data_IF_882405462068
#
_entry.id   IF_882405462068
#
_cell.length_a   1.000
_cell.length_b   1.000
_cell.length_c   1.000
_cell.angle_alpha   90.00
_cell.angle_beta   90.00
_cell.angle_gamma   90.00
#
_symmetry.space_group_name_H-M   'P 1'
#
loop_
_entity.id
_entity.type
_entity.pdbx_description
1 polymer ?
#
# COMPACT_ATOMS: atom_id res chain seq x y z
N UNK A 1 -11.19 1.68 -35.23
CA UNK A 1 -10.93 0.61 -34.38
C UNK A 1 -10.42 1.62 -33.10
N UNK A 2 -11.15 2.61 -32.13
CA UNK A 2 -10.94 3.33 -31.46
C UNK A 2 -10.14 2.95 -30.28
N UNK A 3 -8.95 3.97 -30.04
CA UNK A 3 -8.46 3.53 -28.77
C UNK A 3 -9.10 3.71 -27.62
N UNK A 4 -9.23 3.03 -26.48
CA UNK A 4 -9.67 3.04 -25.39
C UNK A 4 -9.16 4.20 -24.42
N UNK A 5 -9.07 5.04 -24.19
CA UNK A 5 -8.82 6.06 -23.06
C UNK A 5 -9.20 6.05 -21.79
N UNK A 6 -8.91 5.24 -21.28
CA UNK A 6 -8.93 4.73 -19.91
C UNK A 6 -8.75 6.38 -19.07
N UNK A 7 -10.11 6.90 -19.04
CA UNK A 7 -9.92 7.55 -18.28
C UNK A 7 -9.54 8.11 -16.53
N UNK A 8 -8.40 7.91 -16.19
CA UNK A 8 -7.70 7.62 -15.19
C UNK A 8 -7.97 9.17 -13.91
N UNK A 9 -9.23 10.12 -13.81
CA UNK A 9 -9.48 10.61 -13.16
C UNK A 9 -9.03 10.42 -11.36
N UNK A 10 -8.03 10.27 -11.42
CA UNK A 10 -7.37 10.58 -9.94
C UNK A 10 -7.47 11.72 -9.43
N UNK A 11 -7.99 10.97 -7.81
CA UNK A 11 -7.81 12.96 -6.83
C UNK A 11 -6.45 13.33 -6.27
N UNK A 12 -5.57 14.02 -6.61
CA UNK A 12 -4.86 14.08 -5.74
C UNK A 12 -4.53 14.89 -4.16
N UNK A 13 -4.21 13.88 -3.07
CA UNK A 13 -4.72 14.65 -2.04
C UNK A 13 -3.98 14.71 -1.14
N UNK A 14 -2.86 16.07 -0.94
CA UNK A 14 -2.06 16.36 -0.09
C UNK A 14 -2.69 16.18 1.38
N UNK A 15 -1.85 15.29 2.05
CA UNK A 15 -1.65 15.57 3.66
C UNK A 15 -0.58 16.06 3.97
N UNK A 16 -1.35 17.16 5.19
CA UNK A 16 0.11 17.31 5.67
C UNK A 16 0.29 17.43 7.12
N UNK A 17 -0.68 16.74 7.75
CA UNK A 17 -0.19 15.79 8.70
C UNK A 17 0.29 14.48 9.01
N UNK A 18 0.33 13.95 8.10
CA UNK A 18 1.16 12.51 7.51
C UNK A 18 2.15 13.05 7.34
N UNK A 19 3.57 13.07 8.31
CA UNK A 19 4.81 12.80 8.03
C UNK A 19 5.54 11.42 7.76
N UNK A 20 6.01 11.06 6.63
CA UNK A 20 6.52 9.64 6.67
C UNK A 20 8.10 9.65 5.85
N UNK A 21 9.08 9.24 6.11
CA UNK A 21 10.48 8.79 5.42
C UNK A 21 10.18 7.83 4.49
N UNK A 22 9.62 6.55 4.63
CA UNK A 22 9.88 5.77 4.16
C UNK A 22 8.51 4.84 4.04
N UNK A 23 8.11 4.12 2.75
CA UNK A 23 6.67 3.46 2.79
C UNK A 23 7.15 1.70 1.80
N UNK A 24 6.31 1.13 2.44
CA UNK A 24 6.54 -0.35 1.93
C UNK A 24 4.65 -0.59 1.28
N UNK A 25 5.13 -1.23 -0.11
CA UNK A 25 3.71 -1.82 -0.51
C UNK A 25 3.72 -3.32 -0.87
N UNK A 26 2.42 -3.73 -0.42
CA UNK A 26 2.20 -4.87 -0.34
C UNK A 26 1.23 -5.41 -1.29
N UNK A 27 1.06 -6.06 -2.27
CA UNK A 27 0.35 -5.72 -3.48
C UNK A 27 0.09 -7.47 -4.01
N UNK A 28 -1.02 -8.13 -4.33
CA UNK A 28 -1.54 -9.07 -4.90
C UNK A 28 -2.86 -8.86 -5.41
N UNK A 29 -2.21 -9.84 -6.76
CA UNK A 29 -2.89 -9.79 -7.67
C UNK A 29 -4.04 -10.99 -8.30
N UNK A 30 -3.24 -12.51 -7.85
CA UNK A 30 -4.02 -13.65 -7.72
C UNK A 30 -4.78 -13.78 -6.21
N UNK A 31 -6.02 -14.64 -6.17
CA UNK A 31 -6.74 -14.42 -5.23
C UNK A 31 -6.36 -15.26 -3.69
N UNK A 32 -5.99 -16.59 -4.31
CA UNK A 32 -4.96 -17.00 -3.41
C UNK A 32 -4.02 -15.88 -2.02
N UNK A 33 -3.48 -15.35 -2.60
CA UNK A 33 -2.48 -14.17 -2.34
C UNK A 33 -2.55 -13.05 -1.40
N UNK A 34 -4.11 -12.88 -1.98
CA UNK A 34 -5.24 -11.78 -1.02
C UNK A 34 -5.08 -12.16 0.49
N UNK A 35 -5.52 -13.61 0.71
CA UNK A 35 -5.86 -13.83 2.07
C UNK A 35 -4.57 -13.60 3.01
N UNK A 36 -3.47 -13.97 2.32
CA UNK A 36 -2.13 -14.16 2.86
C UNK A 36 -1.46 -12.39 3.12
N UNK A 37 -2.10 -11.36 2.50
CA UNK A 37 -1.33 -10.51 2.24
C UNK A 37 -1.62 -9.46 3.76
N UNK A 38 -2.10 -9.61 4.58
CA UNK A 38 -2.61 -9.11 5.90
C UNK A 38 -1.65 -9.84 6.94
N UNK A 39 -1.65 -11.10 6.41
CA UNK A 39 -0.30 -12.38 7.66
C UNK A 39 0.67 -11.13 7.04
N UNK A 40 1.43 -11.38 5.86
CA UNK A 40 2.37 -10.52 5.60
C UNK A 40 2.86 -9.17 5.92
N UNK A 41 1.71 -8.27 5.85
CA UNK A 41 1.97 -7.20 6.52
C UNK A 41 2.03 -7.00 8.09
N UNK A 42 1.41 -8.13 8.90
CA UNK A 42 1.64 -8.12 10.42
C UNK A 42 2.59 -8.44 10.41
N UNK A 43 2.95 -9.72 9.68
CA UNK A 43 4.67 -10.43 10.21
C UNK A 43 6.01 -9.24 9.71
N UNK A 44 5.48 -8.56 8.79
CA UNK A 44 7.01 -7.56 8.48
C UNK A 44 6.88 -6.65 9.62
N UNK A 45 5.52 -5.90 10.27
CA UNK A 45 5.40 -4.51 11.27
C UNK A 45 5.82 -5.55 12.35
N UNK A 46 5.82 -6.77 12.53
CA UNK A 46 6.21 -7.21 14.12
C UNK A 46 7.51 -7.43 14.13
N UNK A 47 8.33 -7.96 12.56
CA UNK A 47 9.52 -7.56 12.65
C UNK A 47 10.56 -6.83 12.21
N UNK A 48 9.70 -5.37 12.78
CA UNK A 48 10.29 -3.88 12.13
C UNK A 48 9.69 -3.06 13.24
N UNK A 49 9.94 -3.51 14.74
CA UNK A 49 9.33 -2.45 15.88
C UNK A 49 9.96 -0.85 15.72
N UNK A 50 11.30 -0.63 15.13
CA UNK A 50 11.73 0.18 15.37
C UNK A 50 10.73 1.69 14.59
N UNK A 51 10.30 0.88 13.34
CA UNK A 51 9.46 2.00 12.24
C UNK A 51 8.17 1.85 12.95
N UNK A 52 7.76 3.61 13.03
CA UNK A 52 6.97 4.19 13.76
C UNK A 52 5.60 3.94 12.20
N UNK A 53 4.62 3.40 12.24
CA UNK A 53 3.70 3.31 11.33
C UNK A 53 2.86 4.90 11.25
N UNK A 54 2.87 5.50 10.26
CA UNK A 54 2.40 6.61 10.23
C UNK A 54 0.99 6.41 9.46
N UNK A 55 0.63 6.29 8.47
CA UNK A 55 -0.36 5.69 7.53
C UNK A 55 -0.36 4.35 6.72
N UNK A 56 -1.36 3.89 6.41
CA UNK A 56 -2.23 2.95 5.78
C UNK A 56 -2.87 3.01 4.65
N UNK A 57 -2.66 2.79 3.44
CA UNK A 57 -3.76 3.23 2.52
C UNK A 57 -3.55 1.78 1.98
N UNK A 58 -5.25 1.31 1.68
CA UNK A 58 -6.11 0.10 1.15
C UNK A 58 -6.47 0.58 -0.20
N UNK A 59 -5.56 0.32 -1.59
CA UNK A 59 -6.75 0.42 -2.69
C UNK A 59 -6.42 -0.61 -3.24
N UNK A 60 -7.87 -0.86 -4.01
CA UNK A 60 -8.45 -2.20 -4.60
C UNK A 60 -8.57 -1.53 -6.27
N UNK A 61 -8.37 -2.12 -6.89
CA UNK A 61 -8.59 -2.23 -8.20
C UNK A 61 -9.47 -3.54 -9.00
N UNK A 62 -10.63 -3.69 -9.23
CA UNK A 62 -11.27 -4.28 -9.80
C UNK A 62 -11.99 -4.39 -11.11
N UNK A 63 -10.92 -5.01 -12.15
CA UNK A 63 -11.85 -5.69 -13.43
C UNK A 63 -12.34 -6.73 -13.16
N UNK A 64 -12.86 -7.14 -14.31
CA UNK A 64 -14.46 -8.45 -14.67
C UNK A 64 -13.53 -9.86 -14.16
N UNK A 65 -12.18 -9.70 -14.39
CA UNK A 65 -11.48 -11.13 -14.44
C UNK A 65 -9.97 -10.61 -13.48
N UNK A 66 -9.81 -9.54 -13.07
CA UNK A 66 -8.73 -9.88 -11.83
C UNK A 66 -8.65 -8.13 -11.05
N UNK A 67 -8.66 -8.97 -9.78
CA UNK A 67 -8.91 -8.17 -8.71
C UNK A 67 -7.46 -7.61 -8.24
N UNK A 68 -6.87 -6.70 -7.92
CA UNK A 68 -6.03 -6.05 -7.40
C UNK A 68 -6.06 -5.42 -6.02
N UNK A 69 -5.60 -6.12 -4.87
CA UNK A 69 -5.21 -5.53 -3.70
C UNK A 69 -4.04 -4.61 -3.43
N UNK A 70 -3.37 -3.35 -2.91
CA UNK A 70 -2.54 -3.08 -2.44
C UNK A 70 -2.46 -2.22 -1.05
N UNK A 71 -1.80 -2.67 -0.26
CA UNK A 71 -1.76 -2.26 1.16
C UNK A 71 -0.94 -1.20 1.70
N UNK A 72 -0.43 -0.42 1.19
CA UNK A 72 0.68 0.82 1.23
C UNK A 72 0.89 0.87 2.84
N UNK A 73 2.21 0.70 3.01
CA UNK A 73 2.41 1.45 4.40
C UNK A 73 3.46 2.26 4.74
N UNK A 74 2.90 3.54 5.01
CA UNK A 74 3.77 4.63 5.10
C UNK A 74 4.01 4.78 7.02
N UNK A 75 5.82 5.16 7.28
CA UNK A 75 6.32 4.92 8.49
C UNK A 75 7.27 6.28 8.29
N UNK A 76 7.83 6.53 9.54
CA UNK A 76 8.79 7.08 10.03
C UNK A 76 9.49 5.82 10.51
N UNK A 77 11.06 6.10 10.12
CA UNK A 77 12.18 5.53 10.60
C UNK A 77 13.22 6.15 11.31
N UNK A 78 13.67 6.35 12.16
CA UNK A 78 14.42 7.26 13.09
C UNK A 78 15.88 6.61 12.84
N UNK A 79 15.91 7.33 11.50
CA UNK A 79 17.68 7.15 11.21
C UNK A 79 19.12 7.97 11.98
N UNK A 80 18.42 8.22 12.51
CA UNK A 80 19.86 8.81 14.34
C UNK A 80 19.96 7.68 14.81
N UNK A 81 19.03 6.30 15.12
CA UNK A 81 19.39 4.83 15.80
C UNK A 81 20.14 3.82 14.86
N UNK A 82 20.54 4.13 13.34
CA UNK A 82 21.46 3.12 13.03
C UNK A 82 22.88 3.38 13.13
#
# INVERSE_FOLDING_TARGET
MSANQANTSGQVTLRRDVKFNGVKVFSATMVADRDQLGEKVTAWMASNPQLKVTDIVITQSSDEAFHCIAITVFYWEDTSRR
#
